data_IF_729407603261
#
_entry.id   IF_729407603261
#
_cell.length_a   1.000
_cell.length_b   1.000
_cell.length_c   1.000
_cell.angle_alpha   90.00
_cell.angle_beta   90.00
_cell.angle_gamma   90.00
#
_symmetry.space_group_name_H-M   'P 1'
#
loop_
_entity.id
_entity.type
_entity.pdbx_description
1 polymer ?
#
# COMPACT_ATOMS: atom_id res chain seq x y z
N UNK A 1 9.22 31.31 11.97
CA UNK A 1 9.40 31.43 10.03
C UNK A 1 9.20 29.70 10.31
N UNK A 2 8.62 28.98 10.15
CA UNK A 2 8.19 27.78 9.85
C UNK A 2 8.09 27.08 8.78
N UNK A 3 9.54 27.02 7.97
CA UNK A 3 9.78 26.75 7.26
C UNK A 3 8.93 25.47 6.15
N UNK A 4 8.17 25.78 5.47
CA UNK A 4 7.21 24.94 4.68
C UNK A 4 8.26 24.11 4.18
N UNK A 5 9.27 23.01 4.63
CA UNK A 5 9.51 22.21 3.77
C UNK A 5 8.74 21.40 2.94
N UNK A 6 8.32 21.75 2.00
CA UNK A 6 7.51 20.70 0.75
C UNK A 6 8.23 19.66 0.74
N UNK A 7 7.80 18.60 1.16
CA UNK A 7 8.26 17.18 0.86
C UNK A 7 8.49 17.00 -0.18
N UNK A 8 9.13 16.08 -0.70
CA UNK A 8 8.93 15.79 -2.36
C UNK A 8 8.26 14.82 -3.05
N UNK A 9 7.63 14.89 -4.00
CA UNK A 9 6.45 14.20 -4.45
C UNK A 9 6.70 12.79 -3.96
N UNK A 10 5.35 12.09 -4.82
CA UNK A 10 5.38 10.77 -4.23
C UNK A 10 4.44 9.91 -4.80
N UNK A 11 4.78 8.97 -5.61
CA UNK A 11 3.38 8.21 -6.36
C UNK A 11 2.79 7.20 -5.37
N UNK A 12 1.43 6.95 -4.99
CA UNK A 12 1.13 5.87 -4.36
C UNK A 12 0.00 5.23 -4.68
N UNK A 13 0.94 3.56 -4.52
CA UNK A 13 0.24 2.46 -4.88
C UNK A 13 -0.94 1.86 -3.72
N UNK A 14 -2.25 1.74 -4.10
CA UNK A 14 -3.02 1.11 -4.03
C UNK A 14 -3.01 -0.41 -4.08
N UNK A 15 -2.42 -1.68 -3.09
CA UNK A 15 -3.53 -3.17 -3.60
C UNK A 15 -4.53 -3.41 -3.25
N UNK A 16 -4.92 -3.79 -4.29
CA UNK A 16 -6.34 -4.19 -4.17
C UNK A 16 -6.45 -5.54 -4.83
N UNK A 17 -5.16 -6.16 -5.29
CA UNK A 17 -5.27 -7.32 -5.56
C UNK A 17 -5.22 -8.45 -4.67
N UNK A 18 -5.24 -9.25 -4.19
CA UNK A 18 -5.02 -10.35 -3.75
C UNK A 18 -6.64 -11.82 -3.85
N UNK A 19 -5.51 -12.66 -3.07
CA UNK A 19 -6.46 -14.37 -2.74
C UNK A 19 -7.86 -13.81 -2.08
N UNK A 20 -8.96 -13.31 -2.74
CA UNK A 20 -10.25 -13.77 -2.17
C UNK A 20 -10.82 -15.32 -2.30
N UNK A 21 -10.20 -15.68 -2.50
CA UNK A 21 -10.26 -17.52 -2.49
C UNK A 21 -10.42 -18.09 -0.75
N UNK A 22 -10.00 -17.21 0.26
CA UNK A 22 -10.11 -17.01 1.84
C UNK A 22 -11.51 -16.30 1.89
N UNK A 23 -11.95 -15.60 1.44
CA UNK A 23 -13.31 -14.82 1.81
C UNK A 23 -14.64 -14.92 0.82
N UNK A 24 -15.01 -16.13 0.47
CA UNK A 24 -16.23 -15.78 -0.35
C UNK A 24 -15.89 -15.54 -1.81
N UNK A 25 -14.89 -14.74 -2.54
CA UNK A 25 -14.74 -14.73 -3.61
C UNK A 25 -14.91 -12.73 -3.86
N UNK A 26 -15.21 -12.19 -2.43
CA UNK A 26 -15.38 -11.03 -2.91
C UNK A 26 -13.99 -10.03 -2.72
N UNK A 27 -13.95 -8.62 -2.96
CA UNK A 27 -13.08 -7.95 -3.86
C UNK A 27 -12.94 -7.11 -1.83
N UNK A 28 -11.85 -6.94 -1.53
CA UNK A 28 -11.63 -6.81 -0.26
C UNK A 28 -12.05 -5.59 -0.10
N UNK A 29 -11.15 -4.44 -1.44
CA UNK A 29 -11.16 -2.96 -1.51
C UNK A 29 -12.50 -2.47 -1.71
N UNK A 30 -13.16 -3.41 -2.49
CA UNK A 30 -15.26 -2.73 -2.37
C UNK A 30 -15.80 -3.41 -1.58
N UNK A 31 -15.31 -3.71 -0.59
CA UNK A 31 -15.99 -4.18 1.06
C UNK A 31 -16.57 -2.90 1.65
N UNK A 32 -17.64 -2.62 1.80
CA UNK A 32 -17.97 -1.52 2.55
C UNK A 32 -17.93 -1.60 3.66
N UNK A 33 -17.02 -0.38 4.73
CA UNK A 33 -17.29 0.25 5.83
C UNK A 33 -17.23 1.49 6.02
N UNK A 34 -17.96 1.28 7.34
CA UNK A 34 -18.84 2.85 7.51
C UNK A 34 -19.42 3.60 6.42
N UNK A 35 -20.02 3.33 5.62
CA UNK A 35 -20.91 3.13 4.39
C UNK A 35 -19.90 3.36 3.40
N UNK A 36 -18.74 3.31 2.96
CA UNK A 36 -17.92 3.24 1.47
C UNK A 36 -17.05 2.49 1.87
N UNK A 37 -16.94 2.21 0.26
CA UNK A 37 -15.71 1.31 0.01
C UNK A 37 -14.21 1.19 0.59
N UNK A 38 -14.18 0.48 0.81
CA UNK A 38 -12.56 0.34 1.63
C UNK A 38 -11.04 1.32 1.06
N UNK A 39 -10.99 1.20 -0.60
CA UNK A 39 -10.83 1.72 -1.54
C UNK A 39 -10.54 3.54 -1.68
N UNK A 40 -12.25 3.81 -1.38
CA UNK A 40 -12.31 5.34 -1.06
C UNK A 40 -12.00 5.99 0.42
N UNK A 41 -11.70 4.91 1.14
CA UNK A 41 -11.52 5.36 2.45
C UNK A 41 -9.91 6.20 2.52
N UNK A 42 -9.33 5.20 1.80
CA UNK A 42 -7.61 5.44 1.57
C UNK A 42 -7.42 6.38 0.15
N UNK A 43 -8.52 6.68 -0.73
CA UNK A 43 -8.46 7.57 -2.14
C UNK A 43 -8.66 8.46 -0.78
N UNK A 44 -9.24 9.19 0.20
CA UNK A 44 -9.45 10.27 0.72
C UNK A 44 -8.33 10.91 1.20
N UNK A 45 -7.68 9.90 1.83
CA UNK A 45 -6.58 9.88 2.43
C UNK A 45 -5.03 10.38 1.47
N UNK A 46 -5.32 9.67 0.26
CA UNK A 46 -3.96 9.67 -0.07
C UNK A 46 -3.81 10.85 -1.19
N UNK A 47 -4.68 11.04 -1.58
CA UNK A 47 -5.39 12.08 -2.88
C UNK A 47 -5.12 13.12 -2.56
N UNK A 48 -5.42 13.55 -1.09
CA UNK A 48 -4.48 15.08 -0.65
C UNK A 48 -2.82 15.16 -0.74
N UNK A 49 -2.23 13.92 -0.56
CA UNK A 49 -1.01 13.84 -0.76
C UNK A 49 0.04 13.63 -2.22
N UNK A 50 -0.69 13.18 -2.98
CA UNK A 50 -0.52 12.53 -4.37
C UNK A 50 -1.14 13.48 -5.40
N UNK A 51 -0.37 13.74 -6.61
CA UNK A 51 -1.28 14.12 -7.83
C UNK A 51 -0.70 12.48 -9.03
N UNK A 52 -0.24 11.36 -8.25
CA UNK A 52 -0.31 10.03 -9.16
C UNK A 52 -0.15 8.88 -8.24
N UNK A 53 -1.70 8.23 -8.20
CA UNK A 53 -2.57 7.67 -7.90
C UNK A 53 -2.49 6.27 -8.54
N UNK A 54 -2.07 4.97 -8.14
CA UNK A 54 -1.91 4.10 -9.04
C UNK A 54 -2.63 2.83 -8.11
N UNK A 55 -3.62 2.19 -8.55
CA UNK A 55 -4.13 0.79 -8.02
C UNK A 55 -3.60 -0.44 -8.87
N UNK A 56 -3.27 -1.18 -8.07
CA UNK A 56 -3.00 -2.32 -8.76
C UNK A 56 -4.09 -3.14 -8.40
N UNK A 57 -4.91 -3.97 -9.68
CA UNK A 57 -6.18 -4.46 -9.33
C UNK A 57 -6.14 -5.43 -10.67
N UNK A 58 -6.91 -7.07 -10.46
CA UNK A 58 -6.97 -7.68 -11.64
C UNK A 58 -8.47 -7.97 -11.72
N UNK A 59 -9.22 -7.20 -11.37
CA UNK A 59 -10.69 -7.44 -11.34
C UNK A 59 -11.36 -6.13 -11.28
N UNK A 60 -13.44 -6.03 -12.10
CA UNK A 60 -13.38 -4.55 -11.11
C UNK A 60 -12.84 -3.12 -11.65
N UNK A 61 -12.46 -3.28 -12.84
CA UNK A 61 -11.32 -2.22 -13.04
C UNK A 61 -12.40 -0.77 -13.40
N UNK A 62 -13.46 -0.55 -13.70
CA UNK A 62 -14.35 0.23 -13.88
C UNK A 62 -14.75 0.80 -12.59
N UNK A 63 -14.74 -0.08 -11.39
CA UNK A 63 -15.01 0.69 -10.12
C UNK A 63 -13.82 1.15 -9.85
N UNK A 64 -12.57 0.39 -9.90
CA UNK A 64 -11.07 1.06 -9.47
C UNK A 64 -10.80 2.29 -10.26
N UNK A 65 -11.03 2.72 -11.21
CA UNK A 65 -10.92 3.53 -12.32
C UNK A 65 -11.30 4.71 -11.68
N UNK A 66 -12.44 4.99 -11.07
CA UNK A 66 -13.11 5.95 -9.90
C UNK A 66 -11.77 6.41 -8.98
N UNK A 67 -11.04 6.07 -8.37
CA UNK A 67 -9.70 6.49 -7.47
C UNK A 67 -8.43 6.48 -7.77
N UNK A 68 -8.30 5.84 -8.67
CA UNK A 68 -6.77 6.09 -10.06
C UNK A 68 -6.23 6.92 -10.90
N UNK A 69 -5.42 7.08 -11.09
CA UNK A 69 -5.01 8.43 -12.01
C UNK A 69 -4.40 7.04 -13.19
N UNK A 70 -4.11 6.07 -12.39
CA UNK A 70 -3.55 4.71 -13.31
C UNK A 70 -3.78 3.41 -12.74
N UNK A 71 -4.32 2.05 -13.97
CA UNK A 71 -4.68 1.19 -13.37
C UNK A 71 -3.46 0.34 -13.64
N UNK A 72 -2.99 -1.08 -12.65
CA UNK A 72 -2.08 -1.43 -13.08
C UNK A 72 -2.42 -2.94 -12.97
N UNK A 73 -2.59 -4.24 -13.78
CA UNK A 73 -2.94 -5.54 -13.71
C UNK A 73 -1.60 -6.61 -13.62
N UNK A 74 -1.66 -7.40 -13.05
CA UNK A 74 -0.60 -8.40 -12.99
C UNK A 74 -0.64 -9.46 -14.19
N UNK A 75 0.42 -9.53 -15.28
CA UNK A 75 0.14 -10.23 -16.45
C UNK A 75 0.26 -11.79 -16.41
N UNK A 76 0.65 -12.11 -14.91
CA UNK A 76 0.73 -13.43 -14.65
C UNK A 76 -0.37 -14.28 -14.11
N UNK A 77 -0.98 -14.79 -14.97
CA UNK A 77 -1.88 -15.99 -14.28
C UNK A 77 -1.82 -16.18 -13.13
N UNK A 78 -1.04 -16.95 -12.82
CA UNK A 78 -0.44 -17.60 -11.07
C UNK A 78 -0.56 -16.68 -10.00
N UNK A 79 -0.81 -15.42 -9.67
CA UNK A 79 -0.81 -14.65 -8.86
C UNK A 79 0.21 -14.78 -8.33
N UNK A 80 1.37 -14.15 -8.67
CA UNK A 80 2.76 -14.35 -7.75
C UNK A 80 2.54 -13.25 -6.64
N UNK A 81 1.68 -13.04 -5.89
CA UNK A 81 1.57 -12.03 -4.81
C UNK A 81 1.79 -10.91 -4.67
N UNK A 82 1.70 -9.74 -4.04
CA UNK A 82 1.82 -8.52 -3.77
C UNK A 82 3.83 -7.98 -4.40
N UNK A 83 4.21 -8.33 -4.74
CA UNK A 83 5.29 -8.15 -5.12
C UNK A 83 5.14 -8.02 -6.79
N UNK A 84 4.00 -8.95 -7.27
CA UNK A 84 3.75 -8.04 -8.51
C UNK A 84 3.40 -6.97 -9.02
N UNK A 85 2.30 -6.95 -8.20
CA UNK A 85 1.64 -5.49 -8.44
C UNK A 85 2.91 -3.76 -7.90
N UNK A 86 3.11 -4.38 -7.01
CA UNK A 86 4.80 -3.23 -6.00
C UNK A 86 5.49 -3.04 -7.61
N UNK A 87 5.97 -4.10 -8.60
CA UNK A 87 6.65 -4.09 -10.00
C UNK A 87 6.07 -3.26 -10.78
N UNK A 88 4.60 -3.53 -11.19
CA UNK A 88 3.95 -2.70 -12.14
C UNK A 88 3.83 -1.80 -11.40
N UNK A 89 3.26 -0.87 -10.30
CA UNK A 89 3.57 0.39 -10.02
C UNK A 89 4.66 1.00 -9.79
N UNK A 90 5.78 0.04 -9.69
CA UNK A 90 7.31 1.32 -10.06
C UNK A 90 7.65 1.15 -11.33
N UNK A 91 6.83 0.42 -12.64
CA UNK A 91 7.27 0.72 -13.32
C UNK A 91 6.52 1.87 -14.27
N UNK A 92 5.28 2.43 -13.55
CA UNK A 92 4.49 3.63 -13.97
C UNK A 92 4.75 5.11 -12.98
N UNK A 93 5.11 4.83 -11.98
CA UNK A 93 5.56 5.35 -11.47
C UNK A 93 5.85 7.01 -11.54
N UNK A 94 5.36 8.48 -11.74
CA UNK A 94 5.96 9.34 -12.18
C UNK A 94 6.69 10.03 -11.16
N UNK A 95 7.22 9.54 -9.95
CA UNK A 95 8.18 10.08 -9.08
C UNK A 95 8.86 9.46 -8.24
N UNK A 96 10.00 10.47 -7.72
CA UNK A 96 11.27 9.53 -7.17
C UNK A 96 11.00 8.12 -5.97
N UNK A 97 9.40 8.31 -5.42
CA UNK A 97 9.22 7.67 -4.89
C UNK A 97 7.85 7.24 -4.50
N UNK A 98 7.84 5.58 -4.14
CA UNK A 98 6.45 4.76 -4.73
C UNK A 98 6.27 4.56 -2.73
N UNK A 99 4.72 4.94 -2.51
CA UNK A 99 4.32 4.56 -1.33
C UNK A 99 3.22 3.53 -1.59
N UNK A 100 3.54 2.42 -1.27
CA UNK A 100 2.42 1.26 -1.24
C UNK A 100 1.73 0.90 0.28
N UNK A 101 0.79 0.68 -0.08
CA UNK A 101 -0.85 0.81 0.89
C UNK A 101 -1.69 -0.47 0.77
N UNK A 102 -1.64 -1.40 1.29
CA UNK A 102 -2.88 -2.58 1.00
C UNK A 102 -4.12 -1.83 1.10
N UNK A 103 -4.98 -2.01 0.23
CA UNK A 103 -6.47 -1.83 0.43
C UNK A 103 -7.42 -1.98 1.80
N UNK A 104 -6.73 -3.10 2.93
CA UNK A 104 -7.10 -3.33 3.85
C UNK A 104 -7.52 -2.84 5.40
N UNK A 105 -6.47 -1.91 4.99
CA UNK A 105 -6.44 -0.70 6.54
C UNK A 105 -7.03 0.76 6.43
N UNK A 106 -7.77 0.43 6.28
CA UNK A 106 -8.68 1.81 6.45
C UNK A 106 -8.50 2.53 7.63
N UNK A 107 -7.95 2.30 8.50
CA UNK A 107 -7.55 3.66 9.57
C UNK A 107 -6.43 4.31 9.66
N UNK A 108 -5.84 4.15 8.76
CA UNK A 108 -4.50 5.03 8.63
C UNK A 108 -4.44 6.00 8.06
N UNK A 109 -3.87 6.85 8.63
CA UNK A 109 -3.91 8.55 8.59
C UNK A 109 -3.34 9.30 8.17
N UNK A 110 -3.73 10.72 7.55
CA UNK A 110 -2.59 11.72 7.01
C UNK A 110 -1.05 11.95 8.48
N UNK A 111 -1.30 12.12 9.21
CA UNK A 111 -0.27 11.62 10.17
C UNK A 111 0.72 10.18 10.05
N UNK A 112 0.58 9.90 9.80
CA UNK A 112 1.66 8.44 9.73
C UNK A 112 2.15 8.17 8.37
N UNK A 113 0.81 8.17 7.19
CA UNK A 113 1.67 8.39 5.74
C UNK A 113 2.20 10.13 6.05
N UNK A 114 2.64 10.91 6.22
CA UNK A 114 3.40 12.17 6.66
C UNK A 114 4.81 12.04 7.32
N UNK A 115 4.60 10.91 8.22
CA UNK A 115 6.02 9.89 9.18
C UNK A 115 6.57 9.31 7.72
N UNK A 116 5.85 8.76 7.51
CA UNK A 116 6.13 8.00 6.66
C UNK A 116 7.47 8.49 5.71
N UNK A 117 6.78 9.50 5.02
CA UNK A 117 7.32 10.41 3.72
C UNK A 117 8.44 11.38 4.74
N UNK A 118 8.48 12.05 5.81
CA UNK A 118 9.62 12.25 6.53
C UNK A 118 11.05 11.57 6.25
N UNK A 119 10.46 10.40 6.59
CA UNK A 119 11.82 9.06 7.43
C UNK A 119 12.02 8.56 5.98
N UNK A 120 11.49 8.61 5.17
CA UNK A 120 11.77 8.20 3.34
C UNK A 120 12.78 9.50 3.06
N UNK A 121 12.35 10.60 3.01
CA UNK A 121 13.25 11.76 3.24
C UNK A 121 14.29 11.67 3.70
N UNK A 122 14.97 11.27 4.93
CA UNK A 122 16.37 11.36 5.00
C UNK A 122 17.30 10.07 4.92
N UNK A 123 16.86 8.81 4.00
CA UNK A 123 17.70 8.05 3.29
C UNK A 123 17.02 7.58 2.01
N UNK A 124 16.68 8.78 1.21
CA UNK A 124 16.11 8.62 -0.23
C UNK A 124 16.22 7.53 -0.94
N UNK A 125 17.42 6.91 -0.68
CA UNK A 125 18.53 5.68 -1.53
C UNK A 125 17.47 4.34 -1.46
N UNK A 126 16.71 4.36 0.14
CA UNK A 126 16.80 3.38 0.89
C UNK A 126 15.01 2.98 1.07
N UNK A 127 14.80 1.77 1.01
CA UNK A 127 13.52 1.39 1.53
C UNK A 127 13.12 1.44 2.54
N UNK A 128 11.30 2.05 2.75
CA UNK A 128 11.11 2.26 4.56
C UNK A 128 10.11 1.33 4.42
N UNK A 129 10.08 0.71 5.36
CA UNK A 129 8.54 -0.26 6.18
C UNK A 129 8.38 0.39 7.63
N UNK A 130 7.30 0.14 7.74
CA UNK A 130 6.71 -0.13 8.83
C UNK A 130 7.26 -0.93 9.43
N UNK A 131 7.09 -0.78 10.91
CA UNK A 131 7.62 -1.92 12.14
C UNK A 131 7.06 -2.11 13.13
N UNK A 132 6.23 -3.17 13.95
CA UNK A 132 5.82 -2.91 14.88
C UNK A 132 6.25 -3.94 15.85
N UNK A 133 7.21 -3.46 17.18
CA UNK A 133 8.27 -4.56 17.38
C UNK A 133 8.88 -5.26 16.69
N UNK A 134 8.71 -6.88 16.68
CA UNK A 134 9.80 -7.20 15.70
C UNK A 134 8.92 -7.38 14.13
N UNK A 135 7.92 -7.63 14.27
CA UNK A 135 7.19 -7.21 12.93
C UNK A 135 7.33 -6.33 12.19
N UNK A 136 7.65 -6.68 10.89
CA UNK A 136 7.72 -6.14 9.39
C UNK A 136 6.33 -6.17 8.67
N UNK A 137 6.09 -4.54 8.36
CA UNK A 137 4.59 -4.36 7.40
C UNK A 137 5.18 -4.14 5.95
N UNK A 138 5.78 -5.00 4.88
CA UNK A 138 6.31 -4.98 3.72
C UNK A 138 5.22 -4.03 3.03
N UNK A 139 3.96 -4.24 3.22
CA UNK A 139 2.89 -3.72 2.57
C UNK A 139 2.53 -2.48 2.68
N UNK A 140 2.92 -1.66 3.78
CA UNK A 140 3.25 -0.22 4.58
C UNK A 140 4.55 -0.04 4.38
N UNK A 141 4.64 0.91 2.80
CA UNK A 141 6.14 0.93 2.57
C UNK A 141 6.46 2.17 1.88
N UNK A 142 7.56 2.53 2.03
CA UNK A 142 8.38 3.76 0.73
C UNK A 142 9.62 2.99 -0.35
N UNK A 143 9.29 3.18 -1.38
CA UNK A 143 10.15 2.35 -2.16
C UNK A 143 10.68 3.89 -3.33
N UNK A 144 11.94 3.79 -3.42
CA UNK A 144 12.80 4.43 -4.31
C UNK A 144 12.67 4.04 -5.67
N UNK A 145 12.18 4.63 -6.83
CA UNK A 145 11.72 4.16 -7.67
C UNK A 145 12.92 3.51 -8.50
N UNK A 146 14.11 4.37 -8.03
CA UNK A 146 15.75 4.20 -8.82
C UNK A 146 15.59 2.77 -8.14
N UNK A 147 15.16 1.83 -7.93
CA UNK A 147 15.18 0.21 -7.34
C UNK A 147 14.64 -0.19 -8.07
N UNK A 148 13.38 -0.03 -9.12
CA UNK A 148 12.75 -0.54 -9.96
C UNK A 148 13.63 -1.93 -10.87
N UNK A 149 15.03 -1.66 -11.29
CA UNK A 149 15.55 -2.61 -11.88
C UNK A 149 15.91 -3.61 -10.65
N UNK A 150 16.17 -3.62 -9.28
CA UNK A 150 16.29 -4.21 -8.25
C UNK A 150 15.41 -5.60 -7.99
N UNK A 151 14.04 -4.96 -7.74
CA UNK A 151 12.86 -5.42 -7.60
C UNK A 151 12.34 -6.30 -9.26
N UNK A 152 12.61 -6.09 -10.43
CA UNK A 152 12.91 -6.65 -11.76
C UNK A 152 13.79 -7.80 -11.63
N UNK A 153 14.64 -7.87 -11.18
CA UNK A 153 16.08 -8.49 -11.30
C UNK A 153 15.81 -9.33 -9.91
N UNK A 154 15.44 -9.16 -8.72
CA UNK A 154 14.85 -10.35 -7.91
C UNK A 154 13.66 -11.09 -8.33
N UNK A 155 12.44 -10.32 -9.40
CA UNK A 155 11.55 -10.71 -9.24
C UNK A 155 11.84 -12.45 -10.52
N UNK A 156 12.97 -12.13 -11.56
CA UNK A 156 13.21 -13.01 -12.51
C UNK A 156 13.70 -13.75 -11.52
N UNK A 157 14.69 -13.59 -10.27
CA UNK A 157 15.57 -14.76 -9.82
C UNK A 157 14.64 -16.04 -9.11
N UNK A 158 13.04 -15.18 -9.51
CA UNK A 158 12.16 -16.28 -8.31
C UNK A 158 11.61 -15.45 -7.18
N UNK A 159 11.61 -14.10 -6.81
CA UNK A 159 11.61 -13.91 -5.35
C UNK A 159 10.11 -13.03 -5.54
N UNK A 160 9.41 -13.36 -4.53
CA UNK A 160 8.07 -13.30 -4.13
C UNK A 160 7.73 -12.22 -2.89
N UNK A 161 8.49 -12.01 -2.26
CA UNK A 161 8.41 -11.69 -0.78
C UNK A 161 9.03 -9.90 -0.59
N UNK A 162 7.96 -9.19 -0.87
CA UNK A 162 8.54 -7.77 -0.89
C UNK A 162 9.41 -7.22 0.54
N UNK A 163 9.20 -8.00 1.55
CA UNK A 163 9.65 -8.03 3.02
C UNK A 163 10.95 -8.45 2.79
N UNK A 164 11.54 -9.62 2.15
CA UNK A 164 12.92 -10.28 1.86
C UNK A 164 13.54 -9.21 0.94
N UNK A 165 12.88 -9.21 -0.80
CA UNK A 165 13.50 -8.05 -1.73
C UNK A 165 14.45 -6.62 -0.41
N UNK A 166 13.25 -6.25 -0.07
CA UNK A 166 13.37 -4.64 0.54
C UNK A 166 14.41 -5.03 2.05
N UNK A 167 14.58 -6.26 2.34
CA UNK A 167 15.41 -6.06 3.49
C UNK A 167 16.77 -6.42 3.01
N UNK A 168 16.85 -6.94 1.91
CA UNK A 168 18.71 -7.00 1.62
C UNK A 168 18.82 -5.98 0.42
N UNK A 169 18.22 -4.96 0.44
CA UNK A 169 18.30 -3.70 -0.11
C UNK A 169 18.44 -2.65 1.25
N UNK A 170 18.46 -3.28 2.66
CA UNK A 170 18.63 -2.15 3.42
C UNK A 170 18.09 -1.53 4.22
N UNK A 171 16.45 -2.33 3.77
CA UNK A 171 15.16 -0.96 3.73
C UNK A 171 15.58 -0.65 5.98
N UNK A 172 15.35 0.42 6.11
CA UNK A 172 14.90 1.07 7.09
C UNK A 172 13.30 1.14 7.67
N UNK A 173 13.25 0.65 9.22
CA UNK A 173 12.20 0.66 9.71
C UNK A 173 11.74 2.49 10.34
N UNK A 174 10.39 2.52 10.03
CA UNK A 174 9.51 2.98 10.98
C UNK A 174 8.73 2.65 11.98
N UNK A 175 9.24 3.01 13.11
CA UNK A 175 8.48 2.09 14.41
C UNK A 175 7.45 2.44 14.65
N UNK A 176 6.63 1.82 14.62
CA UNK A 176 5.15 2.08 15.39
C UNK A 176 4.69 0.98 16.40
N UNK A 177 3.89 1.77 17.27
CA UNK A 177 3.39 1.37 18.56
C UNK A 177 3.30 -0.37 18.50
N UNK A 178 3.05 -0.91 19.45
CA UNK A 178 2.58 -2.58 19.23
C UNK A 178 1.06 -2.65 19.09
N UNK A 179 0.31 -2.67 18.79
CA UNK A 179 -1.05 -3.52 18.29
C UNK A 179 -1.63 -1.39 17.80
N UNK A 180 -0.78 -0.90 17.10
CA UNK A 180 -1.35 0.88 16.44
C UNK A 180 -2.52 0.35 15.38
N UNK A 181 -3.40 0.53 15.83
CA UNK A 181 -5.26 0.70 15.53
C UNK A 181 -5.07 1.20 14.09
N UNK A 182 -3.73 1.97 13.68
CA UNK A 182 -3.87 2.54 12.21
C UNK A 182 -3.40 1.33 11.35
N UNK A 183 -3.39 0.11 11.51
CA UNK A 183 -2.26 -0.79 11.11
C UNK A 183 -3.18 -1.57 11.09
N UNK A 184 -4.32 -1.90 12.05
CA UNK A 184 -5.56 -2.82 11.79
C UNK A 184 -5.75 -3.09 10.28
N UNK A 185 -5.52 -4.30 9.93
CA UNK A 185 -6.51 -5.09 9.26
C UNK A 185 -7.95 -5.33 9.09
N UNK A 186 -8.67 -5.27 8.16
CA UNK A 186 -10.39 -5.86 8.29
C UNK A 186 -10.33 -7.21 8.29
N UNK A 187 -9.30 -7.91 8.21
CA UNK A 187 -9.67 -9.34 8.86
C UNK A 187 -9.22 -10.11 10.42
N UNK A 188 -8.84 -8.43 10.92
CA UNK A 188 -9.28 -8.71 12.58
C UNK A 188 -10.85 -8.57 12.72
N UNK A 189 -10.76 -10.05 14.04
CA UNK A 189 -11.84 -10.17 14.56
C UNK A 189 -12.64 -9.45 15.17
N UNK A 190 -11.94 -8.15 15.56
CA UNK A 190 -12.59 -6.71 16.28
C UNK A 190 -13.66 -5.85 15.36
N UNK A 191 -12.47 -6.22 13.96
CA UNK A 191 -13.58 -5.25 12.79
C UNK A 191 -14.55 -5.98 11.99
N UNK A 192 -14.98 -7.03 11.70
CA UNK A 192 -15.94 -7.92 11.69
C UNK A 192 -17.16 -7.58 12.67
N UNK A 193 -16.74 -7.75 14.11
CA UNK A 193 -17.72 -7.74 14.91
C UNK A 193 -19.04 -6.53 14.83
N UNK A 194 -18.53 -5.31 14.33
CA UNK A 194 -19.08 -3.89 14.06
C UNK A 194 -20.07 -4.02 12.53
N UNK A 195 -20.29 -5.19 12.05
CA UNK A 195 -21.40 -5.68 11.31
C UNK A 195 -22.53 -6.42 12.17
N UNK A 196 -22.97 -5.35 13.36
CA UNK A 196 -23.72 -5.86 14.05
C UNK A 196 -25.38 -4.32 13.83
N UNK A 197 -26.45 -5.36 13.09
CA UNK A 197 -27.36 -4.21 12.95
C UNK A 197 -27.28 -3.19 11.69
N UNK A 198 -28.16 -3.52 10.52
CA UNK A 198 -28.84 -2.98 9.76
C UNK A 198 -30.40 -2.70 10.51
N UNK A 199 -31.12 -1.38 10.36
CA UNK A 199 -32.41 -1.44 11.21
C UNK A 199 -33.12 -1.61 9.79
N UNK A 200 -34.32 -2.33 10.33
CA UNK A 200 -35.34 -2.73 8.96
C UNK A 200 -36.49 -1.72 8.49
#
# INVERSE_FOLDING_TARGET
>A
MTSNFQLPPCSILLLAGGRGQRMGGQDKGLLVWQGLPLIAHLHHQTRRLSDDLIISCNRNLEKYALYADQLVHDDNSDFPGPLAGIRAGLAVARHPHLMVLPCDVPRIDAELLTAMRKAACQQPDKPLMLRQGEHWEPLLCIIPVALAGEFENAWNEGERSPGRIMRNLGAIALQCPENDRRLANLNTPELLSLHGSVPE
#
